data_IF_184837879794
#
_entry.id   IF_184837879794
#
_cell.length_a   1.000
_cell.length_b   1.000
_cell.length_c   1.000
_cell.angle_alpha   90.00
_cell.angle_beta   90.00
_cell.angle_gamma   90.00
#
_symmetry.space_group_name_H-M   'P 1'
#
loop_
_entity.id
_entity.type
_entity.pdbx_description
1 polymer ?
#
# COMPACT_ATOMS: atom_id res chain seq x y z
N UNK A 1 5.18 57.56 -29.77
CA UNK A 1 5.97 57.35 -30.47
C UNK A 1 5.36 56.79 -31.74
N UNK A 2 4.63 57.49 -32.17
CA UNK A 2 4.02 57.70 -33.76
C UNK A 2 5.31 57.99 -34.89
N UNK A 3 5.63 57.19 -35.77
CA UNK A 3 6.50 57.63 -37.05
C UNK A 3 5.55 58.08 -38.07
N UNK A 4 6.31 59.37 -38.30
CA UNK A 4 6.63 59.61 -40.19
C UNK A 4 5.44 58.96 -41.04
N UNK A 5 4.77 60.06 -42.46
CA UNK A 5 5.44 61.31 -42.65
C UNK A 5 4.91 61.13 -44.23
N UNK A 6 5.00 62.66 -44.49
CA UNK A 6 4.95 62.31 -46.06
C UNK A 6 5.01 64.14 -46.60
N UNK A 7 6.00 64.73 -46.93
CA UNK A 7 5.97 66.37 -47.83
C UNK A 7 5.31 65.77 -48.95
N UNK A 8 4.45 67.16 -49.16
CA UNK A 8 3.72 67.12 -50.53
C UNK A 8 4.06 67.55 -51.81
N UNK A 9 3.86 67.53 -52.65
CA UNK A 9 2.99 68.88 -54.42
C UNK A 9 1.96 68.42 -54.21
N UNK A 10 0.83 69.49 -54.04
CA UNK A 10 -0.41 69.93 -55.08
C UNK A 10 -0.26 71.25 -55.84
N UNK A 11 -0.33 70.81 -56.94
CA UNK A 11 -0.99 71.57 -57.91
C UNK A 11 -2.07 72.69 -57.50
N UNK A 12 -2.24 73.99 -57.84
CA UNK A 12 -3.51 74.35 -57.31
C UNK A 12 -4.80 74.56 -58.00
N UNK A 13 -5.72 73.82 -58.15
CA UNK A 13 -6.98 74.09 -58.70
C UNK A 13 -8.05 75.40 -58.15
N UNK A 14 -8.55 76.26 -58.91
CA UNK A 14 -9.31 77.42 -58.99
C UNK A 14 -10.30 77.25 -57.51
N UNK A 15 -10.58 78.10 -56.90
CA UNK A 15 -11.56 77.83 -55.68
C UNK A 15 -12.84 77.68 -55.91
N UNK A 16 -13.23 76.37 -55.99
CA UNK A 16 -14.80 76.32 -55.31
C UNK A 16 -14.25 76.75 -54.13
N UNK A 17 -16.01 77.23 -53.44
CA UNK A 17 -16.22 77.54 -51.99
C UNK A 17 -16.72 76.01 -51.68
N UNK A 18 -15.67 75.55 -50.69
CA UNK A 18 -16.01 74.44 -49.73
C UNK A 18 -16.58 75.13 -49.14
N UNK A 19 -17.85 74.15 -48.58
CA UNK A 19 -19.08 74.72 -47.74
C UNK A 19 -18.51 74.21 -46.41
N UNK A 20 -18.44 75.40 -45.70
CA UNK A 20 -17.83 74.75 -43.95
C UNK A 20 -18.05 73.61 -43.49
N UNK A 21 -17.04 72.92 -42.82
CA UNK A 21 -17.46 71.99 -42.18
C UNK A 21 -18.17 72.22 -41.45
N UNK A 22 -18.98 70.85 -41.00
CA UNK A 22 -20.01 71.08 -39.97
C UNK A 22 -19.35 70.78 -38.82
N UNK A 23 -19.24 71.58 -37.36
CA UNK A 23 -18.33 71.18 -36.38
C UNK A 23 -18.47 69.50 -35.70
N UNK A 24 -17.77 69.04 -35.77
CA UNK A 24 -17.55 68.03 -34.62
C UNK A 24 -18.67 67.49 -34.05
N UNK A 25 -19.34 66.47 -33.73
CA UNK A 25 -20.27 65.79 -32.64
C UNK A 25 -19.34 65.97 -31.37
N UNK A 26 -20.15 66.77 -30.59
CA UNK A 26 -19.47 66.16 -29.07
C UNK A 26 -19.23 64.70 -28.87
N UNK A 27 -18.18 64.61 -28.10
CA UNK A 27 -17.66 63.46 -27.89
C UNK A 27 -18.33 62.81 -26.73
N UNK A 28 -18.92 61.34 -27.12
CA UNK A 28 -20.05 61.09 -26.19
C UNK A 28 -19.84 60.67 -24.54
N UNK A 29 -20.49 61.35 -23.43
CA UNK A 29 -20.25 60.74 -22.17
C UNK A 29 -19.74 59.89 -21.94
N UNK A 30 -18.03 59.22 -21.35
CA UNK A 30 -17.69 58.26 -20.90
C UNK A 30 -18.49 57.27 -20.12
N UNK A 31 -18.56 55.91 -20.26
CA UNK A 31 -19.31 54.72 -19.38
C UNK A 31 -19.17 55.37 -17.26
N UNK A 32 -19.87 54.68 -16.85
CA UNK A 32 -19.40 55.07 -15.23
C UNK A 32 -18.46 53.03 -15.26
N UNK A 33 -17.61 53.74 -14.27
CA UNK A 33 -16.30 52.81 -13.92
C UNK A 33 -17.61 51.88 -12.82
N UNK A 34 -17.70 50.28 -13.06
CA UNK A 34 -18.13 49.12 -11.99
C UNK A 34 -17.10 48.83 -11.31
N UNK A 35 -17.61 49.09 -10.22
CA UNK A 35 -16.93 48.58 -8.84
C UNK A 35 -17.71 47.76 -7.98
N UNK A 36 -17.24 46.31 -7.98
CA UNK A 36 -17.85 45.30 -6.67
C UNK A 36 -17.13 44.93 -5.66
N UNK A 37 -18.19 44.75 -4.71
CA UNK A 37 -17.70 44.63 -3.19
C UNK A 37 -18.60 43.69 -2.48
N UNK A 38 -17.69 43.21 -1.36
CA UNK A 38 -19.03 42.52 -0.40
C UNK A 38 -19.57 44.16 0.12
N UNK A 39 -21.36 43.42 0.81
CA UNK A 39 -21.92 44.56 1.75
C UNK A 39 -21.69 44.78 2.71
N UNK A 40 -21.11 45.78 3.09
CA UNK A 40 -21.01 46.10 4.28
C UNK A 40 -21.12 47.71 4.72
N UNK A 41 -21.45 47.57 6.10
CA UNK A 41 -22.29 48.93 7.05
C UNK A 41 -21.41 49.46 7.04
N UNK A 42 -21.29 51.20 6.42
CA UNK A 42 -20.64 52.01 7.00
C UNK A 42 -20.04 52.59 5.46
N UNK A 43 -20.25 51.99 4.26
CA UNK A 43 -19.81 51.87 3.21
C UNK A 43 -20.18 52.94 2.20
N UNK A 44 -19.55 54.13 1.85
CA UNK A 44 -20.10 54.59 0.40
C UNK A 44 -20.23 54.00 -0.93
N UNK A 45 -21.50 53.38 -1.52
CA UNK A 45 -22.20 53.24 -2.80
C UNK A 45 -22.18 54.57 -3.35
N UNK A 46 -21.95 54.22 -4.97
CA UNK A 46 -22.53 55.62 -5.97
C UNK A 46 -23.13 54.85 -6.86
N UNK A 47 -23.93 56.11 -7.21
CA UNK A 47 -23.90 55.70 -8.48
C UNK A 47 -24.37 57.09 -9.01
N UNK A 48 -23.45 57.67 -9.99
CA UNK A 48 -22.95 58.44 -11.04
C UNK A 48 -23.75 58.55 -12.35
N UNK A 49 -24.19 57.77 -11.98
CA UNK A 49 -24.83 57.52 -13.68
C UNK A 49 -25.68 58.65 -14.58
N UNK A 50 -25.73 59.75 -13.72
CA UNK A 50 -26.41 61.07 -13.36
C UNK A 50 -25.40 62.11 -13.37
N UNK A 51 -23.93 62.00 -13.51
CA UNK A 51 -23.17 63.13 -13.55
C UNK A 51 -22.67 63.17 -15.18
N UNK A 52 -22.31 64.44 -15.68
CA UNK A 52 -22.05 64.58 -16.64
C UNK A 52 -20.48 65.11 -16.78
N UNK A 53 -19.42 64.86 -15.85
CA UNK A 53 -18.46 65.02 -16.20
C UNK A 53 -18.07 64.70 -14.78
N UNK A 54 -16.70 64.23 -14.87
CA UNK A 54 -15.49 63.53 -13.99
C UNK A 54 -15.11 61.79 -13.96
N UNK A 55 -14.54 61.67 -13.41
CA UNK A 55 -14.78 60.12 -12.73
C UNK A 55 -15.93 59.51 -12.13
N UNK A 56 -16.68 58.53 -12.98
CA UNK A 56 -17.91 57.91 -12.48
C UNK A 56 -18.27 56.87 -12.26
N UNK A 57 -18.61 56.69 -10.39
CA UNK A 57 -18.40 54.86 -10.78
C UNK A 57 -19.75 54.62 -10.44
N UNK A 58 -20.40 53.23 -11.11
CA UNK A 58 -21.38 52.68 -10.80
C UNK A 58 -21.07 50.96 -9.50
N UNK A 59 -21.29 50.92 -8.57
CA UNK A 59 -21.32 50.09 -7.29
C UNK A 59 -22.49 48.90 -7.38
N UNK A 60 -21.97 47.87 -7.32
CA UNK A 60 -22.59 46.28 -7.25
C UNK A 60 -22.04 46.02 -5.95
N UNK A 61 -23.26 45.37 -4.77
CA UNK A 61 -22.68 45.18 -3.61
C UNK A 61 -23.44 43.40 -4.05
N UNK A 62 -22.83 43.02 -3.25
CA UNK A 62 -22.34 41.02 -3.34
C UNK A 62 -22.61 41.00 -1.89
N UNK A 63 -23.87 39.80 -1.74
CA UNK A 63 -24.68 39.29 -0.21
C UNK A 63 -24.37 38.29 -0.10
N UNK A 64 -23.78 37.53 0.49
CA UNK A 64 -23.96 36.07 0.90
C UNK A 64 -24.68 35.55 1.49
N UNK A 65 -25.91 34.94 1.13
CA UNK A 65 -27.32 34.55 1.01
C UNK A 65 -27.42 33.00 2.00
N UNK A 66 -26.21 32.30 2.43
CA UNK A 66 -25.82 31.21 2.95
C UNK A 66 -24.83 30.71 2.70
N UNK A 67 -24.88 29.29 3.12
CA UNK A 67 -23.50 28.50 2.01
C UNK A 67 -23.95 28.33 0.88
N UNK A 68 -23.00 28.80 -0.21
CA UNK A 68 -23.22 28.93 -1.88
C UNK A 68 -24.18 29.68 -2.33
N UNK A 69 -24.86 30.37 -2.13
CA UNK A 69 -25.67 31.70 -2.55
C UNK A 69 -25.66 32.89 -2.09
N UNK A 70 -25.46 33.32 -3.47
CA UNK A 70 -25.34 35.13 -3.24
C UNK A 70 -26.16 35.87 -4.45
N UNK A 71 -26.42 36.94 -3.80
CA UNK A 71 -27.53 37.99 -4.74
C UNK A 71 -26.08 39.42 -4.88
N UNK A 72 -26.33 39.90 -5.99
CA UNK A 72 -25.82 40.59 -6.43
C UNK A 72 -26.78 42.05 -6.84
N UNK A 73 -26.52 43.01 -5.86
CA UNK A 73 -27.17 44.18 -5.94
C UNK A 73 -26.72 45.41 -6.87
N UNK A 74 -27.26 46.22 -7.80
CA UNK A 74 -26.98 47.29 -8.24
C UNK A 74 -27.15 48.59 -7.50
N UNK A 75 -26.35 48.98 -6.94
CA UNK A 75 -26.94 50.66 -6.43
C UNK A 75 -27.40 51.20 -7.51
N UNK A 76 -28.63 52.47 -6.90
CA UNK A 76 -29.71 53.14 -7.66
C UNK A 76 -29.51 54.51 -7.25
N UNK A 77 -28.69 54.48 -6.08
CA UNK A 77 -28.43 56.10 -5.85
C UNK A 77 -27.22 55.91 -4.68
N UNK A 78 -26.42 57.20 -4.78
CA UNK A 78 -25.13 57.42 -4.04
C UNK A 78 -25.74 57.71 -2.64
N UNK A 79 -25.00 56.64 -1.49
CA UNK A 79 -25.83 56.89 -0.36
C UNK A 79 -24.44 55.99 0.67
N UNK A 80 -24.39 56.06 1.92
CA UNK A 80 -24.02 55.27 2.68
C UNK A 80 -24.84 54.66 3.63
N UNK A 81 -24.17 52.84 3.42
CA UNK A 81 -25.02 51.77 3.90
C UNK A 81 -25.23 52.02 4.93
N UNK A 82 -26.31 51.51 5.79
CA UNK A 82 -26.90 52.04 6.75
C UNK A 82 -27.82 50.79 7.86
N UNK A 83 -28.36 49.79 8.90
CA UNK A 83 -28.85 49.30 9.22
C UNK A 83 -30.12 49.62 8.47
N UNK A 84 -30.59 50.41 8.23
CA UNK A 84 -32.06 51.86 7.34
C UNK A 84 -31.62 51.68 5.91
N UNK A 85 -30.87 51.18 5.43
CA UNK A 85 -30.56 51.30 4.33
C UNK A 85 -29.52 49.99 4.13
N UNK A 86 -30.52 48.78 3.93
CA UNK A 86 -30.03 47.31 4.14
C UNK A 86 -30.14 46.97 2.42
N UNK A 87 -29.29 46.11 1.64
CA UNK A 87 -29.50 45.77 0.36
C UNK A 87 -30.97 45.70 0.03
N UNK A 88 -31.86 45.26 0.80
CA UNK A 88 -33.28 44.72 0.53
C UNK A 88 -33.81 46.46 0.45
N UNK A 89 -33.17 47.39 0.72
CA UNK A 89 -34.30 48.68 0.70
C UNK A 89 -33.93 48.76 -0.83
N UNK A 90 -35.16 48.39 -1.22
CA UNK A 90 -35.11 48.75 -3.06
C UNK A 90 -35.48 50.39 -3.69
N UNK A 91 -35.20 51.19 -3.12
CA UNK A 91 -35.11 52.66 -3.21
C UNK A 91 -33.75 52.84 -3.76
N UNK A 92 -32.63 52.28 -3.22
CA UNK A 92 -31.38 52.06 -2.79
C UNK A 92 -30.71 51.11 -3.86
N UNK A 93 -31.22 50.11 -3.85
CA UNK A 93 -31.20 48.59 -4.52
C UNK A 93 -31.76 48.06 -5.44
N UNK A 94 -31.04 47.22 -5.96
CA UNK A 94 -31.93 46.32 -7.53
C UNK A 94 -31.04 45.43 -7.36
N UNK A 95 -31.38 44.03 -7.05
CA UNK A 95 -31.10 43.05 -7.02
C UNK A 95 -31.11 42.39 -8.98
N UNK A 96 -30.00 41.81 -9.29
CA UNK A 96 -29.72 40.82 -10.67
C UNK A 96 -30.55 39.72 -10.13
N UNK A 97 -31.06 40.14 -11.57
CA UNK A 97 -31.99 38.64 -11.93
C UNK A 97 -31.36 37.33 -12.26
N UNK A 98 -30.19 37.14 -13.59
CA UNK A 98 -29.34 36.18 -14.00
C UNK A 98 -27.93 36.74 -14.11
N UNK A 99 -26.85 36.19 -13.78
CA UNK A 99 -25.51 36.60 -13.68
C UNK A 99 -24.49 35.45 -14.69
N UNK A 100 -24.04 36.33 -15.83
CA UNK A 100 -23.76 35.99 -17.17
C UNK A 100 -22.26 35.45 -16.64
N UNK A 101 -21.27 34.62 -17.66
CA UNK A 101 -20.31 34.18 -17.10
C UNK A 101 -19.54 35.58 -17.70
N UNK A 102 -18.38 35.57 -16.78
CA UNK A 102 -17.04 36.77 -16.69
C UNK A 102 -16.07 36.14 -17.38
N UNK A 103 -15.94 36.75 -18.66
CA UNK A 103 -14.48 36.25 -19.15
C UNK A 103 -13.19 37.62 -18.76
N UNK A 104 -12.20 37.23 -17.93
CA UNK A 104 -11.43 38.23 -17.64
C UNK A 104 -9.85 37.70 -18.27
N UNK A 105 -9.43 37.80 -19.17
CA UNK A 105 -7.74 37.76 -19.61
C UNK A 105 -6.60 37.63 -18.64
N UNK A 106 -6.59 38.37 -17.47
CA UNK A 106 -6.01 38.39 -16.76
C UNK A 106 -6.41 39.16 -15.06
N UNK A 107 -6.08 38.33 -14.39
CA UNK A 107 -5.92 38.73 -12.85
C UNK A 107 -4.42 39.15 -12.37
N UNK A 108 -4.18 40.46 -12.63
CA UNK A 108 -3.41 41.28 -11.75
C UNK A 108 -3.58 41.65 -10.74
N UNK A 109 -3.11 40.74 -9.26
CA UNK A 109 -2.86 41.41 -7.95
C UNK A 109 -2.62 40.82 -6.91
N UNK A 110 -1.31 41.53 -6.11
CA UNK A 110 -0.81 40.93 -5.11
C UNK A 110 -1.62 40.39 -4.04
N UNK A 111 -1.20 38.95 -4.05
CA UNK A 111 -1.97 37.96 -2.99
C UNK A 111 -3.36 38.00 -3.23
N UNK A 112 -4.21 38.09 -4.39
CA UNK A 112 -4.94 37.93 -4.74
C UNK A 112 -6.16 36.16 -3.87
N UNK A 113 -7.16 36.99 -3.41
CA UNK A 113 -7.83 35.29 -2.59
C UNK A 113 -9.02 35.11 -3.44
N UNK A 114 -9.08 34.35 -4.14
CA UNK A 114 -10.23 33.86 -4.83
C UNK A 114 -11.04 32.95 -4.05
N UNK A 115 -11.74 33.26 -3.36
CA UNK A 115 -13.15 32.81 -2.89
C UNK A 115 -14.11 32.27 -3.76
N UNK A 116 -14.49 31.04 -3.86
CA UNK A 116 -15.08 30.10 -4.11
C UNK A 116 -16.42 30.06 -3.58
N UNK A 117 -17.86 31.20 -3.69
CA UNK A 117 -19.01 29.89 -3.27
C UNK A 117 -19.11 28.76 -3.10
N UNK A 118 -19.69 28.03 -2.06
CA UNK A 118 -19.40 26.14 -2.44
C UNK A 118 -20.63 25.51 -3.50
N UNK A 119 -19.99 24.43 -4.04
CA UNK A 119 -20.64 24.15 -5.54
C UNK A 119 -20.14 24.90 -6.63
N UNK A 120 -18.90 26.09 -6.28
CA UNK A 120 -18.28 26.78 -7.37
C UNK A 120 -17.08 25.69 -7.53
N UNK A 121 -16.06 25.51 -9.17
CA UNK A 121 -15.35 24.64 -9.06
C UNK A 121 -14.50 25.14 -9.96
N UNK A 122 -13.10 25.10 -9.71
CA UNK A 122 -11.92 25.00 -10.77
C UNK A 122 -11.94 24.28 -11.69
N UNK A 123 -12.48 24.46 -12.64
CA UNK A 123 -11.86 23.00 -14.41
C UNK A 123 -11.04 23.38 -14.75
N UNK A 124 -9.99 22.54 -15.03
CA UNK A 124 -8.56 22.97 -16.50
C UNK A 124 -10.09 22.08 -17.09
N UNK A 125 -9.96 22.28 -18.36
CA UNK A 125 -10.85 22.05 -19.68
C UNK A 125 -10.07 21.50 -20.23
N UNK A 126 -10.44 19.94 -21.29
CA UNK A 126 -9.29 19.82 -22.64
C UNK A 126 -9.96 21.21 -23.39
N UNK A 127 -8.69 20.99 -24.46
CA UNK A 127 -8.99 22.05 -25.70
C UNK A 127 -9.97 21.27 -26.75
N UNK A 128 -10.83 20.87 -26.57
CA UNK A 128 -12.29 20.33 -26.96
C UNK A 128 -13.17 21.53 -25.93
N UNK A 129 -12.90 22.14 -25.20
CA UNK A 129 -13.98 22.73 -24.44
C UNK A 129 -15.35 22.61 -23.64
N UNK A 130 -14.93 20.58 -23.63
CA UNK A 130 -16.56 20.20 -23.48
C UNK A 130 -15.96 19.55 -22.16
N UNK A 131 -14.91 18.58 -22.10
CA UNK A 131 -14.21 17.69 -21.08
C UNK A 131 -13.59 18.29 -19.86
N UNK A 132 -13.66 18.02 -18.86
CA UNK A 132 -12.98 18.31 -17.74
C UNK A 132 -11.64 17.17 -17.44
N UNK A 133 -10.11 18.12 -17.73
CA UNK A 133 -9.12 17.12 -17.35
C UNK A 133 -8.83 17.05 -16.03
N UNK A 134 -9.29 17.87 -14.89
CA UNK A 134 -9.02 18.45 -13.66
C UNK A 134 -9.65 19.50 -13.43
N UNK A 135 -9.81 19.45 -11.56
CA UNK A 135 -10.53 20.54 -11.08
C UNK A 135 -9.99 20.38 -9.68
N UNK A 136 -10.91 21.79 -9.13
CA UNK A 136 -11.05 21.82 -7.82
C UNK A 136 -12.69 21.67 -6.97
N UNK A 137 -13.00 21.18 -6.28
CA UNK A 137 -14.34 21.65 -6.02
C UNK A 137 -14.54 21.27 -4.40
N UNK A 138 -15.85 21.68 -3.84
CA UNK A 138 -16.32 22.11 -2.37
C UNK A 138 -17.08 20.59 -2.18
N UNK A 139 -16.07 19.09 -2.08
CA UNK A 139 -16.97 18.29 -2.49
C UNK A 139 -15.76 16.53 -1.15
N UNK A 140 -16.40 15.61 -1.71
CA UNK A 140 -15.52 14.70 -0.42
C UNK A 140 -14.23 14.04 -1.42
N UNK A 141 -13.86 14.74 -2.57
CA UNK A 141 -12.73 14.67 -2.86
C UNK A 141 -12.27 16.23 -3.96
N UNK A 142 -11.67 17.03 -2.88
CA UNK A 142 -11.67 18.30 -3.28
C UNK A 142 -10.63 18.57 -4.37
N UNK A 143 -9.78 17.61 -5.14
CA UNK A 143 -8.69 17.67 -6.31
C UNK A 143 -8.82 16.36 -6.66
N UNK A 144 -8.66 16.41 -8.10
CA UNK A 144 -8.73 15.11 -8.90
C UNK A 144 -8.66 15.51 -10.17
N UNK A 145 -8.03 14.59 -11.18
CA UNK A 145 -7.16 14.31 -12.51
C UNK A 145 -7.91 13.09 -13.12
N UNK A 146 -8.34 13.40 -14.35
CA UNK A 146 -8.63 12.55 -15.48
C UNK A 146 -10.22 11.73 -15.61
N UNK A 147 -10.81 12.01 -15.23
CA UNK A 147 -12.54 12.33 -15.24
C UNK A 147 -12.87 13.72 -15.23
N UNK A 148 -14.06 13.24 -16.06
CA UNK A 148 -15.23 14.74 -15.63
C UNK A 148 -16.32 14.97 -14.17
N UNK A 149 -15.86 14.12 -13.15
CA UNK A 149 -16.21 13.64 -12.09
C UNK A 149 -15.25 13.38 -10.82
N UNK A 150 -15.13 13.84 -9.93
CA UNK A 150 -14.47 13.44 -8.58
C UNK A 150 -14.08 12.13 -8.15
N UNK A 151 -15.40 11.77 -8.19
CA UNK A 151 -15.54 10.37 -7.88
C UNK A 151 -14.83 9.13 -8.86
N UNK A 152 -15.13 9.11 -9.87
CA UNK A 152 -14.72 8.45 -11.31
C UNK A 152 -13.10 8.90 -11.39
N UNK A 153 -12.61 9.81 -11.23
CA UNK A 153 -11.17 10.57 -11.07
C UNK A 153 -10.14 8.91 -10.71
N UNK A 154 -9.06 8.67 -11.52
CA UNK A 154 -8.04 7.78 -11.01
C UNK A 154 -7.18 8.38 -10.72
N UNK A 155 -6.79 9.55 -10.58
CA UNK A 155 -6.01 10.29 -9.30
C UNK A 155 -7.06 11.55 -8.64
N UNK A 156 -6.63 11.02 -7.41
CA UNK A 156 -7.96 11.56 -6.52
C UNK A 156 -7.54 12.17 -5.04
N UNK A 157 -8.09 13.37 -4.30
CA UNK A 157 -7.36 13.39 -3.17
C UNK A 157 -8.56 13.56 -2.18
N UNK A 158 -8.82 12.56 -1.06
CA UNK A 158 -9.96 13.17 -0.55
C UNK A 158 -10.13 14.24 0.99
N UNK A 159 -10.87 14.49 1.34
CA UNK A 159 -10.76 15.56 2.29
C UNK A 159 -9.92 15.19 3.32
N UNK A 160 -9.62 13.82 3.91
CA UNK A 160 -9.01 13.19 4.81
C UNK A 160 -7.41 13.14 4.70
N UNK A 161 -7.52 13.11 3.21
CA UNK A 161 -5.69 13.87 2.78
C UNK A 161 -5.11 12.45 2.13
N UNK A 162 -6.41 11.41 1.44
CA UNK A 162 -5.97 10.46 1.25
C UNK A 162 -5.99 10.21 -0.42
N UNK A 163 -4.65 9.77 -0.75
CA UNK A 163 -4.14 9.75 -2.06
C UNK A 163 -4.82 8.31 -2.50
N UNK A 164 -5.59 8.76 -4.15
CA UNK A 164 -5.91 7.40 -4.98
C UNK A 164 -4.99 7.84 -6.30
N UNK A 165 -4.37 6.82 -6.56
CA UNK A 165 -3.94 7.45 -8.12
C UNK A 165 -3.52 5.91 -8.51
N UNK A 166 -4.68 5.88 -9.47
CA UNK A 166 -4.05 4.47 -10.97
C UNK A 166 -3.21 5.01 -11.55
N UNK A 167 -2.24 3.65 -11.63
CA UNK A 167 -1.01 3.81 -12.41
C UNK A 167 -0.38 4.82 -12.56
N UNK A 168 0.02 5.86 -11.13
CA UNK A 168 1.29 5.95 -10.78
C UNK A 168 2.45 4.98 -11.11
N UNK A 169 3.54 6.58 -11.86
CA UNK A 169 4.70 6.61 -12.16
C UNK A 169 5.11 7.10 -11.16
N UNK A 170 6.55 6.31 -10.16
CA UNK A 170 6.82 7.13 -9.17
C UNK A 170 8.76 7.18 -9.57
N UNK A 171 9.63 8.05 -9.93
CA UNK A 171 10.64 7.56 -10.17
C UNK A 171 11.51 8.86 -9.55
N UNK A 172 12.72 8.52 -9.32
CA UNK A 172 13.98 8.78 -8.06
C UNK A 172 13.49 8.24 -6.71
N UNK A 173 14.63 8.72 -5.77
CA UNK A 173 14.66 8.36 -4.74
C UNK A 173 13.31 8.79 -4.06
N UNK A 174 12.60 7.34 -3.30
CA UNK A 174 10.89 7.78 -2.67
C UNK A 174 11.29 6.95 -1.52
N UNK A 175 10.51 7.93 -0.27
CA UNK A 175 10.21 6.85 0.81
C UNK A 175 8.78 6.52 1.06
N UNK A 176 8.78 5.10 1.66
CA UNK A 176 7.23 4.65 1.83
C UNK A 176 7.10 4.58 3.07
N UNK A 177 6.12 5.24 4.13
CA UNK A 177 6.23 4.48 5.47
C UNK A 177 5.32 3.59 6.04
N UNK A 178 5.13 3.22 6.78
CA UNK A 178 3.74 2.68 7.20
C UNK A 178 3.64 0.54 6.63
N UNK A 179 2.34 0.20 6.80
CA UNK A 179 2.34 -0.83 6.28
C UNK A 179 1.91 -0.84 4.39
N UNK A 180 2.19 -1.38 4.07
CA UNK A 180 1.72 -1.73 2.38
C UNK A 180 0.72 -3.09 2.51
N UNK A 181 -0.27 -2.73 1.43
CA UNK A 181 -1.49 -3.83 1.40
C UNK A 181 -1.02 -4.35 -0.03
N UNK A 182 -1.27 -5.26 -0.55
CA UNK A 182 -1.33 -6.16 -1.53
C UNK A 182 -0.26 -5.67 -2.89
N UNK A 183 1.19 -5.98 -2.43
CA UNK A 183 2.41 -5.10 -3.02
C UNK A 183 2.53 -6.24 -4.15
N UNK A 184 2.39 -6.44 -5.44
CA UNK A 184 2.79 -7.13 -6.59
C UNK A 184 4.20 -6.61 -7.21
N UNK A 185 5.60 -7.23 -7.52
CA UNK A 185 6.03 -6.34 -8.33
C UNK A 185 7.75 -7.01 -8.33
N UNK A 186 8.41 -6.34 -8.94
CA UNK A 186 10.11 -6.99 -8.76
C UNK A 186 11.22 -5.71 -7.95
N UNK A 187 11.73 -6.60 -7.56
CA UNK A 187 12.67 -5.76 -6.45
C UNK A 187 14.50 -6.22 -6.89
N UNK A 188 14.94 -5.40 -6.63
CA UNK A 188 16.99 -5.30 -6.77
C UNK A 188 16.93 -6.26 -5.81
N UNK A 189 16.57 -5.30 -4.56
CA UNK A 189 16.94 -5.82 -3.21
C UNK A 189 15.85 -5.54 -1.90
N UNK A 190 15.48 -6.55 -1.03
CA UNK A 190 14.54 -6.22 0.14
C UNK A 190 15.57 -6.08 1.34
N UNK A 191 15.95 -5.37 2.16
CA UNK A 191 16.87 -5.09 3.63
C UNK A 191 15.89 -5.66 4.35
N UNK A 192 16.37 -6.33 5.33
CA UNK A 192 16.18 -6.67 6.25
C UNK A 192 16.88 -5.25 7.35
N UNK A 193 16.15 -4.88 7.51
CA UNK A 193 16.01 -3.51 8.53
C UNK A 193 16.23 -3.39 10.46
N UNK A 194 17.14 -3.35 11.22
CA UNK A 194 16.91 -3.48 12.41
C UNK A 194 16.20 -2.07 13.32
N UNK A 195 15.85 -2.20 14.60
CA UNK A 195 15.23 -0.86 14.88
C UNK A 195 16.36 0.33 15.21
N UNK A 196 17.82 0.31 14.84
CA UNK A 196 18.79 1.01 14.54
C UNK A 196 18.85 1.48 13.02
N UNK A 197 18.24 1.27 12.67
CA UNK A 197 18.77 1.66 10.92
C UNK A 197 19.15 1.41 10.11
N UNK A 198 19.90 0.00 10.93
CA UNK A 198 21.14 -0.84 10.32
C UNK A 198 20.63 -1.90 9.27
N UNK A 199 20.75 -1.97 8.21
CA UNK A 199 20.55 -3.39 7.37
C UNK A 199 21.46 -5.00 7.63
N UNK A 200 20.83 -5.52 8.36
CA UNK A 200 21.03 -6.68 9.11
C UNK A 200 20.79 -8.30 8.27
N UNK A 201 20.56 -7.82 7.43
CA UNK A 201 20.69 -9.13 6.26
C UNK A 201 19.38 -8.69 4.99
N UNK A 202 19.08 -9.29 3.89
CA UNK A 202 18.07 -9.07 2.97
C UNK A 202 17.68 -10.50 1.89
N UNK A 203 17.00 -10.10 1.43
CA UNK A 203 16.97 -10.54 0.05
C UNK A 203 17.24 -10.04 -1.26
N UNK A 204 18.27 -10.48 -2.41
CA UNK A 204 18.52 -9.98 -3.41
C UNK A 204 18.41 -10.74 -4.53
N UNK A 205 18.39 -10.23 -5.88
CA UNK A 205 18.45 -10.77 -7.07
C UNK A 205 19.18 -10.70 -7.87
N UNK A 206 20.23 -11.15 -8.05
CA UNK A 206 21.33 -11.61 -8.93
C UNK A 206 20.66 -11.50 -10.38
N UNK A 207 22.13 -10.92 -11.18
CA UNK A 207 22.16 -10.58 -12.52
C UNK A 207 22.06 -12.08 -13.22
N UNK A 208 22.53 -13.58 -12.57
CA UNK A 208 22.75 -14.67 -12.70
C UNK A 208 21.64 -15.69 -12.48
N UNK A 209 20.39 -14.90 -12.03
CA UNK A 209 19.18 -15.32 -11.85
C UNK A 209 18.68 -15.93 -10.66
N UNK A 210 20.19 -15.69 -9.38
CA UNK A 210 20.06 -16.60 -8.20
C UNK A 210 18.67 -15.41 -7.55
N UNK A 211 18.15 -16.41 -6.76
CA UNK A 211 17.66 -15.53 -5.36
C UNK A 211 18.57 -15.61 -4.34
N UNK A 212 19.06 -14.41 -3.55
CA UNK A 212 20.24 -14.64 -2.54
C UNK A 212 19.54 -14.42 -1.08
N UNK A 213 19.37 -15.02 -0.22
CA UNK A 213 19.05 -14.94 1.29
C UNK A 213 20.48 -14.22 2.34
N UNK A 214 20.98 -13.04 2.78
CA UNK A 214 21.76 -12.70 3.16
C UNK A 214 21.37 -12.63 4.54
N UNK A 215 22.28 -13.28 5.23
CA UNK A 215 21.88 -13.27 7.12
C UNK A 215 21.08 -14.63 7.20
N UNK A 216 20.85 -15.22 9.06
CA UNK A 216 20.29 -16.26 9.08
C UNK A 216 18.86 -15.66 9.00
N UNK A 217 18.69 -17.43 8.26
CA UNK A 217 16.96 -17.41 8.03
C UNK A 217 16.54 -18.55 9.07
N UNK A 218 15.69 -17.86 9.97
CA UNK A 218 14.80 -18.35 11.22
C UNK A 218 13.48 -18.85 10.82
N UNK A 219 13.42 -19.92 10.56
CA UNK A 219 12.15 -21.29 10.23
C UNK A 219 12.01 -22.26 11.27
N UNK A 220 11.28 -21.33 12.61
CA UNK A 220 10.99 -22.19 13.75
C UNK A 220 9.98 -22.03 14.17
N UNK A 221 8.54 -22.44 14.98
CA UNK A 221 7.59 -22.28 15.58
C UNK A 221 6.76 -23.58 14.98
N UNK A 222 5.42 -22.97 15.49
CA UNK A 222 4.13 -24.35 15.17
C UNK A 222 3.25 -23.39 13.89
N UNK A 223 2.46 -24.10 13.51
CA UNK A 223 1.15 -24.04 12.69
C UNK A 223 0.46 -24.78 12.93
N UNK A 224 -0.97 -24.69 13.27
CA UNK A 224 -2.00 -25.88 13.04
C UNK A 224 -2.06 -27.03 13.89
N UNK A 225 -1.15 -26.68 15.15
CA UNK A 225 -0.34 -28.09 16.08
C UNK A 225 0.53 -28.65 15.22
N UNK A 226 1.02 -27.99 14.97
CA UNK A 226 2.41 -28.91 14.34
C UNK A 226 3.34 -27.87 13.95
N UNK A 227 4.40 -28.41 13.50
CA UNK A 227 5.74 -28.13 13.66
C UNK A 227 6.05 -27.22 11.80
N UNK A 228 6.57 -25.93 11.51
CA UNK A 228 6.92 -25.78 10.27
C UNK A 228 7.56 -26.59 9.90
N UNK A 229 7.25 -26.47 7.84
CA UNK A 229 7.38 -27.24 7.30
C UNK A 229 8.17 -26.66 5.83
N UNK A 230 9.85 -27.26 5.44
CA UNK A 230 10.28 -26.36 4.53
C UNK A 230 10.03 -27.73 3.34
N UNK A 231 9.65 -27.24 2.56
CA UNK A 231 8.95 -28.54 1.25
C UNK A 231 10.50 -27.85 -0.20
N UNK A 232 11.07 -28.63 -0.01
CA UNK A 232 11.61 -28.26 -1.34
C UNK A 232 11.98 -29.61 -2.35
N UNK A 233 11.88 -30.08 -3.25
CA UNK A 233 11.93 -31.01 -4.30
C UNK A 233 13.21 -32.15 -3.89
N UNK A 234 14.34 -31.30 -3.98
CA UNK A 234 15.41 -31.07 -4.04
C UNK A 234 16.79 -30.33 -3.29
N UNK A 235 17.30 -30.91 -2.23
CA UNK A 235 18.15 -29.92 -1.58
C UNK A 235 19.79 -30.24 -2.35
N UNK A 236 20.31 -29.07 -2.42
CA UNK A 236 21.65 -29.10 -2.59
C UNK A 236 22.62 -28.46 -1.38
N UNK A 237 22.84 -29.31 -0.32
CA UNK A 237 24.06 -28.91 0.69
C UNK A 237 25.32 -28.46 0.52
N UNK A 238 26.03 -27.75 0.59
CA UNK A 238 27.72 -27.50 0.08
C UNK A 238 28.56 -28.39 1.09
N UNK A 239 28.36 -27.96 2.18
CA UNK A 239 28.94 -28.67 3.65
C UNK A 239 27.71 -29.38 4.53
N UNK A 240 27.35 -29.42 5.57
CA UNK A 240 26.50 -30.62 6.29
C UNK A 240 25.16 -30.10 6.54
N UNK A 241 24.07 -30.85 6.22
CA UNK A 241 22.96 -30.81 6.41
C UNK A 241 22.10 -31.80 7.42
N UNK A 242 21.84 -30.90 8.78
CA UNK A 242 21.50 -31.93 9.82
C UNK A 242 21.03 -31.26 10.63
N UNK A 243 20.61 -32.22 11.61
CA UNK A 243 20.05 -31.97 13.37
C UNK A 243 21.40 -31.73 13.69
N UNK A 244 21.25 -30.83 15.03
CA UNK A 244 22.32 -30.73 16.09
C UNK A 244 22.33 -31.93 16.88
N UNK A 245 21.47 -32.65 17.40
CA UNK A 245 21.89 -33.77 18.37
C UNK A 245 20.82 -34.88 17.15
N UNK A 246 21.52 -36.38 17.27
CA UNK A 246 20.64 -37.11 16.81
C UNK A 246 19.32 -37.71 17.70
N UNK A 247 18.53 -37.83 16.67
CA UNK A 247 17.22 -38.41 17.87
C UNK A 247 17.00 -39.94 17.71
N UNK A 248 16.68 -39.72 19.00
CA UNK A 248 17.17 -41.18 20.38
C UNK A 248 16.01 -41.63 20.74
N UNK A 249 15.93 -42.93 20.74
CA UNK A 249 14.67 -43.63 21.54
C UNK A 249 15.50 -44.07 22.41
N UNK A 250 15.35 -44.15 23.99
CA UNK A 250 15.72 -45.06 24.90
C UNK A 250 15.03 -45.93 25.84
N UNK A 251 15.83 -46.86 26.15
CA UNK A 251 15.07 -48.11 26.69
C UNK A 251 15.60 -48.31 27.95
N UNK A 252 15.64 -48.20 29.11
CA UNK A 252 15.92 -49.33 30.50
C UNK A 252 15.32 -49.79 31.48
N UNK A 253 15.92 -51.18 31.13
CA UNK A 253 15.06 -52.24 32.45
C UNK A 253 16.24 -53.21 32.94
N UNK A 254 15.80 -53.32 34.12
CA UNK A 254 16.83 -54.51 34.95
C UNK A 254 15.86 -55.84 35.03
N UNK A 255 14.65 -55.93 33.88
CA UNK A 255 13.60 -57.56 33.71
C UNK A 255 14.21 -57.87 32.44
N UNK A 256 13.39 -59.05 32.01
CA UNK A 256 13.57 -59.28 30.58
C UNK A 256 12.09 -59.20 30.47
N UNK A 257 12.49 -58.82 28.76
CA UNK A 257 11.25 -58.69 27.96
C UNK A 257 11.19 -57.77 27.03
N UNK A 258 10.11 -57.73 26.10
CA UNK A 258 9.73 -57.18 24.82
C UNK A 258 9.42 -55.77 24.87
N UNK A 259 10.48 -54.93 24.17
CA UNK A 259 10.55 -53.55 23.57
C UNK A 259 10.46 -52.92 22.68
N UNK A 260 9.34 -51.98 22.28
CA UNK A 260 9.01 -51.81 20.92
C UNK A 260 9.60 -50.07 21.23
N UNK A 261 10.04 -49.91 19.63
CA UNK A 261 10.77 -48.70 19.59
C UNK A 261 9.95 -48.54 17.81
N UNK A 262 9.35 -47.50 18.11
CA UNK A 262 7.96 -46.90 17.05
C UNK A 262 8.73 -45.72 16.08
N UNK A 263 9.07 -46.14 14.86
CA UNK A 263 10.44 -44.91 14.48
C UNK A 263 9.41 -43.82 13.39
N UNK A 264 8.37 -44.93 12.81
CA UNK A 264 7.58 -43.41 12.41
C UNK A 264 6.01 -43.04 12.79
N UNK A 265 5.77 -43.78 13.83
CA UNK A 265 4.02 -43.47 14.63
C UNK A 265 4.31 -42.79 15.68
N UNK A 266 3.50 -42.43 16.22
CA UNK A 266 3.65 -41.52 17.32
C UNK A 266 2.50 -41.85 18.23
N UNK A 267 2.61 -41.75 19.21
CA UNK A 267 1.94 -42.32 20.61
C UNK A 267 2.39 -41.79 22.20
N UNK A 268 1.78 -42.59 23.15
CA UNK A 268 2.18 -42.04 24.67
C UNK A 268 3.22 -43.17 24.90
N UNK A 269 4.16 -42.79 25.08
CA UNK A 269 5.30 -43.91 25.91
C UNK A 269 4.82 -44.23 26.93
N UNK A 270 5.28 -45.76 27.53
CA UNK A 270 4.92 -46.21 28.44
C UNK A 270 6.48 -47.06 28.36
N UNK A 271 6.36 -48.00 29.85
CA UNK A 271 7.69 -48.97 29.88
C UNK A 271 8.38 -49.74 28.85
N UNK A 272 7.03 -50.36 28.18
CA UNK A 272 7.79 -51.03 27.25
C UNK A 272 7.83 -51.00 25.40
N UNK A 273 7.07 -49.17 25.33
CA UNK A 273 6.60 -48.77 24.03
C UNK A 273 6.87 -47.47 23.90
N UNK A 274 8.04 -46.87 23.31
CA UNK A 274 8.26 -45.69 23.25
C UNK A 274 7.83 -45.32 21.00
N UNK A 275 7.82 -44.01 21.36
CA UNK A 275 7.41 -43.07 20.30
C UNK A 275 7.98 -42.34 19.98
N UNK A 276 8.17 -42.12 18.30
CA UNK A 276 8.74 -41.04 18.11
C UNK A 276 8.00 -39.64 18.00
N UNK A 277 8.46 -38.48 17.94
CA UNK A 277 7.95 -37.35 17.62
C UNK A 277 7.55 -36.59 16.30
N UNK A 278 6.89 -35.64 16.03
CA UNK A 278 6.80 -35.45 15.11
C UNK A 278 7.82 -34.34 14.35
N UNK A 279 8.35 -35.02 13.48
CA UNK A 279 9.50 -33.73 12.68
C UNK A 279 10.82 -34.50 12.85
N UNK A 280 10.82 -35.68 14.02
CA UNK A 280 11.90 -36.43 14.52
C UNK A 280 12.58 -37.89 14.57
N UNK A 281 12.94 -37.97 12.87
CA UNK A 281 13.04 -39.21 12.38
C UNK A 281 13.76 -39.96 13.19
N UNK A 282 13.64 -41.12 13.57
CA UNK A 282 14.78 -41.94 14.76
C UNK A 282 16.05 -42.48 13.70
N UNK A 283 17.09 -41.86 14.26
CA UNK A 283 18.31 -42.37 13.92
C UNK A 283 18.88 -43.60 14.93
N UNK A 284 18.89 -43.62 16.13
CA UNK A 284 19.35 -43.89 17.06
C UNK A 284 18.50 -44.76 17.92
N UNK A 285 18.67 -45.72 19.04
CA UNK A 285 18.39 -46.22 19.94
C UNK A 285 19.18 -46.87 21.09
N UNK A 286 18.87 -46.36 22.24
CA UNK A 286 19.83 -46.62 23.08
C UNK A 286 19.36 -47.57 24.44
N UNK A 287 19.94 -48.34 24.89
CA UNK A 287 19.28 -49.64 25.71
C UNK A 287 20.47 -49.91 26.88
N UNK A 288 19.77 -50.03 27.62
CA UNK A 288 20.48 -49.51 29.02
C UNK A 288 20.31 -50.61 30.46
N UNK A 289 20.24 -50.55 31.59
CA UNK A 289 19.99 -51.33 32.42
C UNK A 289 20.59 -52.86 32.87
N UNK A 290 19.80 -53.72 33.89
CA UNK A 290 21.23 -54.70 34.50
C UNK A 290 19.81 -55.89 33.29
N UNK A 291 18.78 -55.89 32.82
CA UNK A 291 18.09 -57.01 32.72
C UNK A 291 18.59 -57.36 30.52
N UNK A 292 17.75 -58.47 30.50
CA UNK A 292 18.18 -59.07 29.56
C UNK A 292 16.81 -59.04 28.71
N UNK A 293 16.92 -58.19 27.63
CA UNK A 293 15.88 -57.65 27.51
C UNK A 293 15.78 -57.56 26.01
N UNK A 294 14.53 -57.64 24.85
CA UNK A 294 14.45 -57.65 23.65
C UNK A 294 14.22 -56.61 22.80
N UNK A 295 14.85 -55.95 21.81
CA UNK A 295 14.39 -54.61 21.36
C UNK A 295 13.78 -55.62 20.06
N UNK A 296 12.43 -54.63 19.82
CA UNK A 296 11.99 -54.77 18.60
C UNK A 296 11.65 -53.62 18.23
N UNK A 297 12.14 -53.01 16.56
CA UNK A 297 12.26 -52.11 15.92
C UNK A 297 10.64 -52.23 15.17
N UNK A 298 9.72 -51.12 15.08
CA UNK A 298 8.84 -51.19 14.83
C UNK A 298 8.05 -49.60 14.17
N UNK A 299 6.98 -49.74 13.01
CA UNK A 299 6.61 -48.49 12.22
C UNK A 299 7.91 -47.88 11.30
N UNK A 300 8.58 -48.62 11.23
CA UNK A 300 9.90 -48.08 10.21
C UNK A 300 9.44 -48.41 8.65
N UNK A 301 10.01 -47.25 7.69
CA UNK A 301 9.94 -47.51 6.44
C UNK A 301 11.12 -48.31 5.79
N UNK A 302 11.08 -49.17 5.04
CA UNK A 302 12.35 -49.94 4.36
C UNK A 302 13.37 -49.17 3.46
N UNK A 303 14.45 -50.01 4.32
CA UNK A 303 15.39 -48.81 4.19
C UNK A 303 16.06 -48.04 4.68
N UNK A 304 15.58 -47.74 6.06
CA UNK A 304 16.04 -47.03 7.29
C UNK A 304 17.59 -47.69 7.57
N UNK A 305 18.32 -46.70 7.56
CA UNK A 305 19.57 -47.70 8.51
C UNK A 305 19.35 -47.13 10.26
N UNK A 306 19.38 -47.78 10.87
CA UNK A 306 18.89 -47.47 12.61
C UNK A 306 20.29 -48.08 13.65
N UNK A 307 20.68 -47.25 14.24
CA UNK A 307 21.78 -47.71 15.28
C UNK A 307 21.52 -48.16 16.14
N UNK A 308 21.44 -49.10 16.49
CA UNK A 308 21.31 -49.56 18.61
C UNK A 308 22.69 -49.64 19.06
N UNK A 309 22.09 -49.18 19.94
CA UNK A 309 23.74 -48.99 21.12
C UNK A 309 23.37 -49.69 22.76
N UNK A 310 24.15 -50.60 23.18
CA UNK A 310 23.96 -50.98 24.39
C UNK A 310 24.83 -50.33 25.21
N UNK A 311 24.44 -49.41 26.01
CA UNK A 311 25.29 -48.49 26.90
C UNK A 311 24.68 -49.34 28.41
N UNK A 312 25.02 -50.15 28.73
CA UNK A 312 25.28 -50.91 29.87
C UNK A 312 26.04 -52.15 29.44
N UNK A 313 26.40 -52.61 30.84
CA UNK A 313 27.40 -53.60 31.10
C UNK A 313 26.63 -54.96 30.69
N UNK A 314 25.53 -55.32 30.36
CA UNK A 314 24.48 -56.58 29.62
C UNK A 314 24.15 -56.66 28.59
N UNK A 315 24.52 -57.71 28.31
CA UNK A 315 23.84 -57.82 26.96
C UNK A 315 22.78 -57.58 26.59
N UNK A 316 21.98 -57.22 25.19
CA UNK A 316 21.28 -57.23 24.75
C UNK A 316 20.53 -57.99 23.47
N UNK A 317 19.63 -57.42 23.39
CA UNK A 317 18.81 -58.43 21.68
C UNK A 317 18.05 -57.40 21.18
N UNK A 318 18.23 -57.78 19.82
CA UNK A 318 17.27 -57.52 19.08
C UNK A 318 16.49 -58.07 18.03
N UNK A 319 15.48 -58.61 17.30
CA UNK A 319 14.64 -59.15 16.76
C UNK A 319 15.09 -58.62 15.12
N UNK A 320 15.60 -59.69 14.31
CA UNK A 320 15.80 -59.48 13.07
C UNK A 320 14.95 -59.62 12.42
N UNK A 321 14.50 -60.67 12.67
CA UNK A 321 13.51 -61.55 11.67
C UNK A 321 11.97 -62.02 12.97
N UNK A 322 11.30 -61.02 12.51
CA UNK A 322 10.12 -61.00 13.53
C UNK A 322 8.90 -62.41 13.26
N UNK A 323 8.52 -63.42 11.80
CA UNK A 323 7.83 -64.32 11.89
C UNK A 323 8.81 -65.32 12.51
N UNK A 324 9.73 -65.17 13.01
CA UNK A 324 10.43 -66.69 13.48
C UNK A 324 11.14 -66.09 14.49
N UNK A 325 11.00 -64.96 15.42
CA UNK A 325 11.65 -64.22 16.35
C UNK A 325 12.88 -64.46 16.26
N UNK A 326 13.72 -64.58 15.42
CA UNK A 326 15.33 -64.68 15.44
C UNK A 326 15.64 -63.48 16.00
N UNK A 327 16.81 -63.65 16.76
CA UNK A 327 17.36 -62.76 17.33
C UNK A 327 18.71 -62.46 17.06
N UNK A 328 19.47 -61.62 17.72
CA UNK A 328 20.76 -61.11 17.73
C UNK A 328 20.74 -60.10 18.57
N UNK A 329 22.20 -60.70 19.32
CA UNK A 329 22.61 -60.18 20.99
C UNK A 329 23.62 -59.41 20.27
N UNK A 330 23.88 -57.97 21.10
CA UNK A 330 24.42 -56.85 21.08
C UNK A 330 25.02 -57.04 22.63
N UNK A 331 26.49 -56.71 22.80
CA UNK A 331 27.05 -57.79 23.86
C UNK A 331 27.02 -56.04 24.44
N UNK A 332 27.45 -56.37 26.07
CA UNK A 332 27.79 -54.77 26.69
C UNK A 332 28.64 -54.02 26.14
N UNK A 333 28.42 -52.52 26.03
CA UNK A 333 29.34 -51.36 25.64
C UNK A 333 29.53 -51.38 24.07
N UNK A 334 28.90 -52.29 23.53
CA UNK A 334 28.82 -52.57 22.28
C UNK A 334 27.20 -51.83 21.19
N UNK A 335 27.30 -51.70 19.44
CA UNK A 335 26.62 -51.47 18.78
C UNK A 335 26.38 -52.43 17.71
N UNK A 336 25.25 -52.01 17.51
CA UNK A 336 25.15 -52.49 15.77
C UNK A 336 24.32 -52.00 14.91
N UNK A 337 24.19 -51.98 13.76
CA UNK A 337 23.45 -51.04 12.62
C UNK A 337 22.90 -51.88 11.75
N UNK A 338 21.61 -51.47 11.74
CA UNK A 338 20.51 -52.54 11.04
C UNK A 338 19.58 -51.72 10.07
N UNK A 339 19.62 -52.12 9.01
CA UNK A 339 18.42 -51.27 7.77
C UNK A 339 17.24 -52.69 7.98
N UNK A 340 16.47 -51.84 8.04
CA UNK A 340 15.08 -52.08 8.12
C UNK A 340 14.71 -52.63 6.79
N UNK A 341 14.25 -53.85 6.60
CA UNK A 341 13.05 -54.25 5.64
C UNK A 341 11.49 -54.09 5.66
N UNK A 342 11.04 -54.74 4.67
CA UNK A 342 9.97 -54.90 5.26
C UNK A 342 8.81 -55.06 6.55
N UNK A 343 7.66 -55.08 6.85
CA UNK A 343 6.98 -55.05 8.03
C UNK A 343 6.00 -56.25 7.54
N UNK A 344 6.36 -57.46 8.31
CA UNK A 344 5.49 -59.10 7.79
C UNK A 344 4.37 -58.71 8.29
N UNK A 345 3.42 -59.04 7.82
CA UNK A 345 1.69 -59.28 7.88
C UNK A 345 1.18 -60.24 8.97
N UNK A 346 2.09 -61.18 9.02
CA UNK A 346 1.25 -62.62 9.36
C UNK A 346 2.04 -62.52 11.09
N UNK A 347 0.71 -62.33 12.24
CA UNK A 347 1.27 -61.85 13.71
C UNK A 347 2.53 -60.79 14.40
N UNK A 348 1.90 -59.17 13.76
CA UNK A 348 2.68 -58.78 13.85
C UNK A 348 2.01 -57.67 14.09
N UNK A 349 0.91 -57.46 15.30
CA UNK A 349 0.40 -55.86 16.22
C UNK A 349 1.05 -55.16 16.07
N UNK A 350 2.67 -55.46 16.52
CA UNK A 350 2.79 -54.27 17.02
C UNK A 350 4.04 -53.79 15.41
N UNK A 351 3.66 -54.03 14.24
CA UNK A 351 4.26 -54.19 13.40
C UNK A 351 5.67 -53.97 13.31
N UNK A 352 6.05 -54.38 13.74
CA UNK A 352 7.84 -55.27 13.82
C UNK A 352 8.32 -55.16 12.53
N UNK A 353 9.37 -54.49 11.92
CA UNK A 353 10.38 -54.54 11.32
C UNK A 353 11.12 -56.37 11.08
N UNK A 354 11.31 -56.67 9.71
CA UNK A 354 12.82 -57.87 9.97
C UNK A 354 13.15 -56.32 9.34
N UNK A 355 14.70 -56.98 9.57
CA UNK A 355 16.35 -55.74 9.32
C UNK A 355 17.23 -56.93 8.68
N UNK A 356 18.00 -56.16 8.52
CA UNK A 356 19.02 -56.42 7.70
C UNK A 356 20.50 -56.18 8.68
N UNK A 357 21.10 -56.98 8.45
CA UNK A 357 22.46 -56.32 9.64
C UNK A 357 23.45 -56.29 8.88
N UNK A 358 24.67 -55.75 8.84
CA UNK A 358 25.12 -54.56 8.43
C UNK A 358 26.39 -55.38 9.01
#
# INVERSE_FOLDING_TARGET
>A
MEAQGHILIRRKAKNGIDGTNGEPGKNGLQGCILRQSEWAKGIEYRNDEALTSGTRYLDIAIVTTGANTFNAYKCLKTHTSSDSIPVTNTTYWQKFNSLVPVYTPLIMAQNAILRFMQGNQLLIMKGDNKTVAAGLVGGDYPLWVGATTPTDAPYKVSIAGKLYAAGAVISGDSTFEGTLKGVSGSFTRLNCVNAAGDAVGGISFGNDGRMWFDGDMYHQGTKDNRSLRFYTSDLWCRGEFGHRLMTTLKFSSDTPGNFYAHIYNYGTDSTYHKYAQSGQPIDCITLSGTGLYTLRICDSVAYKMIVVVNDSEYSKRVVYNHPNNYIIEIPGWSFKIFITAGTPILSNTNRVCNLYLM
#
